data_IF_541027976149
#
_entry.id   IF_541027976149
#
_cell.length_a   1.000
_cell.length_b   1.000
_cell.length_c   1.000
_cell.angle_alpha   90.00
_cell.angle_beta   90.00
_cell.angle_gamma   90.00
#
_symmetry.space_group_name_H-M   'P 1'
#
loop_
_entity.id
_entity.type
_entity.pdbx_description
1 polymer ?
#
# COMPACT_ATOMS: atom_id res chain seq x y z
N UNK A 1 -38.93 -8.83 -1.80
CA UNK A 1 -39.50 -10.20 -1.47
C UNK A 1 -39.01 -10.93 -0.30
N UNK A 2 -38.64 -10.55 0.70
CA UNK A 2 -38.36 -11.23 2.11
C UNK A 2 -39.28 -10.42 3.24
N UNK A 3 -40.53 -10.75 3.45
CA UNK A 3 -41.01 -10.84 4.46
C UNK A 3 -41.53 -12.93 4.70
N UNK A 4 -41.95 -13.41 5.45
CA UNK A 4 -41.92 -14.59 6.19
C UNK A 4 -40.70 -15.87 5.53
N UNK A 5 -39.86 -15.29 6.08
CA UNK A 5 -38.87 -15.95 7.10
C UNK A 5 -39.16 -16.55 8.64
N UNK A 6 -40.28 -16.26 9.18
CA UNK A 6 -40.60 -16.81 10.38
C UNK A 6 -41.24 -17.78 9.65
N UNK A 7 -41.06 -18.89 10.75
CA UNK A 7 -41.51 -20.21 10.77
C UNK A 7 -40.71 -21.72 9.60
N UNK A 8 -39.98 -21.92 10.21
CA UNK A 8 -38.70 -23.23 10.09
C UNK A 8 -38.32 -23.72 11.37
N UNK A 9 -37.37 -23.18 12.37
CA UNK A 9 -37.34 -23.17 13.72
C UNK A 9 -38.60 -23.88 14.38
N UNK A 10 -39.77 -24.13 14.37
CA UNK A 10 -40.79 -24.59 15.25
C UNK A 10 -40.77 -25.65 15.41
N UNK A 11 -40.34 -26.55 15.49
CA UNK A 11 -40.42 -28.28 16.25
C UNK A 11 -40.03 -28.45 17.41
N UNK A 12 -40.63 -27.29 18.11
CA UNK A 12 -39.90 -28.02 19.47
C UNK A 12 -40.13 -26.82 20.90
N UNK A 13 -41.18 -25.48 20.18
CA UNK A 13 -41.95 -24.27 20.56
C UNK A 13 -43.21 -24.85 21.16
N UNK A 14 -43.27 -25.91 21.73
CA UNK A 14 -44.41 -25.60 22.66
C UNK A 14 -44.26 -25.13 23.96
N UNK A 15 -45.17 -23.62 23.21
CA UNK A 15 -45.71 -22.54 24.29
C UNK A 15 -47.52 -23.34 24.72
N UNK A 16 -47.19 -23.95 25.95
CA UNK A 16 -48.42 -24.65 26.22
C UNK A 16 -48.89 -23.58 27.54
N UNK A 17 -49.65 -23.15 27.49
CA UNK A 17 -50.62 -21.77 28.08
C UNK A 17 -50.76 -22.96 29.34
N UNK A 18 -50.01 -22.92 30.66
CA UNK A 18 -51.07 -23.95 31.77
C UNK A 18 -49.90 -24.93 32.15
N UNK A 19 -48.85 -25.25 31.88
CA UNK A 19 -47.75 -26.50 32.19
C UNK A 19 -46.15 -25.82 32.28
N UNK A 20 -45.92 -25.63 32.81
CA UNK A 20 -44.53 -25.37 32.93
C UNK A 20 -43.62 -26.09 32.35
N UNK A 21 -42.50 -25.79 31.69
CA UNK A 21 -41.76 -26.83 30.89
C UNK A 21 -41.46 -27.88 32.03
N UNK A 22 -41.38 -29.27 31.23
CA UNK A 22 -40.75 -30.68 31.65
C UNK A 22 -39.64 -31.15 31.71
N UNK A 23 -38.88 -30.49 30.03
CA UNK A 23 -37.87 -30.69 29.51
C UNK A 23 -36.62 -29.46 29.24
N UNK A 24 -35.57 -29.56 28.50
CA UNK A 24 -35.11 -28.80 27.67
C UNK A 24 -34.06 -27.76 28.83
N UNK A 25 -33.77 -28.26 30.28
CA UNK A 25 -33.19 -27.61 30.88
C UNK A 25 -31.57 -27.33 31.15
N UNK A 26 -31.26 -27.82 29.92
CA UNK A 26 -29.74 -27.12 29.87
C UNK A 26 -29.64 -26.20 29.33
N UNK A 27 -28.95 -25.29 30.47
CA UNK A 27 -29.19 -23.61 30.50
C UNK A 27 -27.67 -23.49 29.27
N UNK A 28 -26.68 -24.43 28.66
CA UNK A 28 -25.68 -24.29 28.20
C UNK A 28 -26.14 -24.35 26.44
N UNK A 29 -27.43 -24.63 26.33
CA UNK A 29 -27.87 -24.58 24.89
C UNK A 29 -29.21 -24.05 25.12
N UNK A 30 -29.64 -24.00 26.17
CA UNK A 30 -31.58 -23.50 25.93
C UNK A 30 -31.39 -21.74 27.37
N UNK A 31 -30.30 -21.19 27.21
CA UNK A 31 -30.63 -20.26 28.29
C UNK A 31 -31.88 -19.45 28.79
N UNK A 32 -32.14 -19.63 30.16
CA UNK A 32 -33.68 -19.05 31.05
C UNK A 32 -33.22 -17.65 30.03
N UNK A 33 -33.20 -16.86 29.46
CA UNK A 33 -33.37 -15.70 29.14
C UNK A 33 -34.76 -15.25 28.18
N UNK A 34 -34.89 -14.03 27.83
CA UNK A 34 -36.04 -13.47 26.95
C UNK A 34 -35.28 -13.01 25.47
N UNK A 35 -36.07 -13.63 24.26
CA UNK A 35 -35.46 -13.28 23.38
C UNK A 35 -35.09 -11.62 23.18
N UNK A 36 -35.72 -11.07 23.12
CA UNK A 36 -35.18 -9.25 23.84
C UNK A 36 -33.96 -9.22 23.94
N UNK A 37 -33.57 -10.16 24.83
CA UNK A 37 -32.21 -9.67 25.46
C UNK A 37 -31.31 -10.72 25.02
N UNK A 38 -31.57 -11.72 24.09
CA UNK A 38 -30.71 -12.79 23.25
C UNK A 38 -30.35 -12.03 21.70
N UNK A 39 -31.43 -11.25 21.21
CA UNK A 39 -31.45 -10.39 19.91
C UNK A 39 -30.11 -9.51 19.51
N UNK A 40 -29.33 -8.77 20.74
CA UNK A 40 -28.27 -8.10 20.95
C UNK A 40 -26.89 -8.86 20.68
N UNK A 41 -27.25 -10.53 21.09
CA UNK A 41 -26.11 -11.48 21.03
C UNK A 41 -26.02 -12.23 19.70
N UNK A 42 -27.23 -11.90 19.01
CA UNK A 42 -27.52 -12.69 17.43
C UNK A 42 -26.27 -12.17 16.67
N UNK A 43 -25.77 -12.43 16.17
CA UNK A 43 -24.28 -12.36 15.28
C UNK A 43 -24.88 -11.85 13.70
N UNK A 44 -25.12 -10.86 13.80
CA UNK A 44 -25.87 -10.27 11.97
C UNK A 44 -24.72 -10.52 11.21
N UNK A 45 -23.63 -9.59 11.62
CA UNK A 45 -22.28 -9.36 11.05
C UNK A 45 -20.80 -10.13 11.53
N UNK A 46 -21.20 -11.78 11.20
CA UNK A 46 -20.35 -12.44 11.93
C UNK A 46 -19.18 -12.12 11.36
N UNK A 47 -17.76 -11.60 11.70
CA UNK A 47 -16.42 -11.77 11.32
C UNK A 47 -15.66 -13.32 10.97
N UNK A 48 -15.82 -13.95 12.30
CA UNK A 48 -15.32 -15.41 12.59
C UNK A 48 -16.57 -16.61 13.31
N UNK A 49 -16.36 -17.75 12.88
CA UNK A 49 -15.25 -18.15 11.37
C UNK A 49 -15.92 -17.34 10.13
N UNK A 50 -14.80 -17.31 9.35
CA UNK A 50 -15.14 -16.92 8.27
C UNK A 50 -15.78 -17.83 6.95
N UNK A 51 -16.95 -17.13 6.56
CA UNK A 51 -17.62 -17.67 5.41
C UNK A 51 -17.30 -17.66 3.85
N UNK A 52 -15.58 -17.48 3.42
CA UNK A 52 -15.46 -17.29 2.45
C UNK A 52 -14.54 -18.44 2.18
N UNK A 53 -14.33 -19.54 1.42
CA UNK A 53 -13.93 -20.60 1.13
C UNK A 53 -12.45 -20.44 0.61
N UNK A 54 -11.33 -21.37 0.67
CA UNK A 54 -10.66 -21.26 -0.39
C UNK A 54 -10.42 -21.18 -1.77
N UNK A 55 -11.40 -22.02 -2.09
CA UNK A 55 -11.78 -21.88 -3.91
C UNK A 55 -12.46 -21.10 -4.35
N UNK A 56 -12.67 -20.10 -3.61
CA UNK A 56 -13.49 -18.55 -3.72
C UNK A 56 -11.98 -17.55 -3.96
N UNK A 57 -11.05 -17.66 -3.80
CA UNK A 57 -9.91 -16.85 -3.98
C UNK A 57 -9.84 -16.24 -5.55
N UNK A 58 -9.41 -17.76 -5.86
CA UNK A 58 -8.61 -17.25 -7.19
C UNK A 58 -9.87 -17.34 -7.86
N UNK A 59 -11.18 -17.59 -7.68
CA UNK A 59 -12.60 -16.63 -8.33
C UNK A 59 -12.91 -15.45 -8.63
N UNK A 60 -12.65 -14.75 -7.12
CA UNK A 60 -12.55 -13.70 -7.02
C UNK A 60 -11.67 -12.22 -7.41
N UNK A 61 -9.86 -13.45 -7.65
CA UNK A 61 -8.97 -12.55 -8.21
C UNK A 61 -9.09 -12.32 -9.53
N UNK A 62 -9.55 -13.13 -10.58
CA UNK A 62 -10.31 -13.41 -11.77
C UNK A 62 -11.44 -12.22 -12.07
N UNK A 63 -12.03 -12.54 -11.24
CA UNK A 63 -13.30 -11.80 -11.04
C UNK A 63 -13.12 -10.17 -11.15
N UNK A 64 -12.62 -9.73 -10.60
CA UNK A 64 -11.69 -8.71 -10.37
C UNK A 64 -11.10 -8.17 -11.38
N UNK A 65 -10.28 -8.66 -12.21
CA UNK A 65 -9.49 -8.72 -13.54
C UNK A 65 -8.24 -8.70 -12.84
N UNK A 66 -7.53 -8.96 -12.09
CA UNK A 66 -5.82 -9.27 -11.73
C UNK A 66 -4.96 -10.48 -12.56
N UNK A 67 -4.23 -10.40 -12.90
CA UNK A 67 -3.00 -11.42 -13.36
C UNK A 67 -2.38 -11.90 -12.38
N UNK A 68 -1.85 -13.07 -12.82
CA UNK A 68 -0.69 -13.68 -11.67
C UNK A 68 0.49 -13.31 -12.70
N UNK A 69 0.97 -12.78 -12.42
CA UNK A 69 2.59 -12.37 -13.36
C UNK A 69 3.82 -13.35 -12.75
N UNK A 70 4.57 -13.26 -13.62
CA UNK A 70 6.13 -14.35 -13.07
C UNK A 70 6.55 -13.04 -11.62
N UNK A 71 6.91 -14.13 -11.27
CA UNK A 71 7.95 -13.42 -9.44
C UNK A 71 8.85 -12.15 -10.48
N UNK A 72 9.67 -12.59 -11.27
CA UNK A 72 10.31 -11.59 -12.04
C UNK A 72 9.67 -9.89 -12.32
N UNK A 73 8.75 -10.31 -12.84
CA UNK A 73 7.70 -8.99 -13.09
C UNK A 73 6.94 -8.11 -11.20
N UNK A 74 6.43 -8.69 -10.82
CA UNK A 74 5.85 -8.59 -9.55
C UNK A 74 4.92 -9.54 -9.05
N UNK A 75 5.05 -9.17 -7.22
CA UNK A 75 4.14 -10.26 -6.73
C UNK A 75 3.67 -9.36 -5.23
N UNK A 76 2.76 -10.26 -4.79
CA UNK A 76 2.05 -9.76 -3.50
C UNK A 76 2.85 -10.67 -2.24
N UNK A 77 3.52 -9.15 -1.30
CA UNK A 77 4.08 -9.45 -0.56
C UNK A 77 3.65 -9.72 0.59
N UNK A 78 4.45 -9.95 1.70
CA UNK A 78 3.76 -10.68 3.33
C UNK A 78 2.56 -9.76 3.59
N UNK A 79 1.99 -8.88 3.53
CA UNK A 79 1.26 -8.13 3.46
C UNK A 79 0.03 -8.08 2.77
N UNK A 80 0.31 -8.90 1.51
CA UNK A 80 -0.70 -8.59 0.63
C UNK A 80 -0.68 -7.45 -0.32
N UNK A 81 0.45 -6.57 -0.42
CA UNK A 81 0.15 -5.62 -1.84
C UNK A 81 0.87 -5.65 -2.37
N UNK A 82 0.34 -5.59 -3.67
CA UNK A 82 1.14 -5.67 -5.00
C UNK A 82 2.56 -5.11 -4.99
N UNK A 83 3.83 -5.75 -5.39
CA UNK A 83 4.79 -4.88 -5.57
C UNK A 83 5.34 -4.88 -7.01
N UNK A 84 5.99 -4.23 -7.48
CA UNK A 84 6.81 -4.47 -8.59
C UNK A 84 8.09 -4.55 -8.74
N UNK A 85 8.92 -5.74 -9.46
CA UNK A 85 10.08 -5.46 -9.07
C UNK A 85 11.06 -4.10 -9.64
N UNK A 86 12.14 -3.66 -9.60
CA UNK A 86 12.95 -2.87 -9.34
C UNK A 86 13.74 -2.97 -11.17
N UNK A 87 13.55 -4.41 -11.47
CA UNK A 87 14.03 -4.44 -12.62
C UNK A 87 12.71 -4.68 -13.87
N UNK A 88 12.07 -5.16 -13.47
CA UNK A 88 10.25 -4.50 -14.21
C UNK A 88 10.36 -3.59 -14.22
N UNK A 89 10.34 -2.66 -13.16
CA UNK A 89 9.94 -1.51 -13.44
C UNK A 89 11.07 -0.17 -14.81
N UNK A 90 12.33 -0.67 -14.22
CA UNK A 90 12.95 -0.35 -15.29
C UNK A 90 12.67 -0.49 -16.46
N UNK A 91 11.91 -1.76 -17.11
CA UNK A 91 12.06 -1.86 -18.54
C UNK A 91 10.71 -1.28 -18.50
N UNK A 92 9.79 -1.16 -18.17
CA UNK A 92 8.69 -0.89 -18.32
C UNK A 92 9.07 1.08 -18.26
N UNK A 93 9.44 1.36 -17.99
CA UNK A 93 9.97 2.89 -18.09
C UNK A 93 10.45 2.90 -19.26
N UNK A 94 11.79 1.85 -20.03
CA UNK A 94 12.48 1.67 -21.72
C UNK A 94 11.45 1.66 -22.48
N UNK A 95 10.24 1.28 -22.19
CA UNK A 95 9.26 0.38 -23.10
C UNK A 95 8.32 2.16 -23.16
N UNK A 96 7.73 2.62 -21.85
CA UNK A 96 6.64 3.04 -21.87
C UNK A 96 7.73 4.69 -21.76
N UNK A 97 8.81 5.41 -22.03
CA UNK A 97 9.54 6.76 -21.67
C UNK A 97 8.76 7.96 -22.50
N UNK A 98 8.42 7.28 -23.56
CA UNK A 98 7.78 8.27 -24.53
C UNK A 98 6.53 8.67 -24.94
N UNK A 99 5.73 7.70 -24.03
CA UNK A 99 4.04 7.16 -24.49
C UNK A 99 3.43 8.50 -23.68
N UNK A 100 2.11 8.68 -24.55
CA UNK A 100 1.32 9.69 -23.86
C UNK A 100 1.05 9.82 -22.65
N UNK A 101 1.08 8.83 -21.92
CA UNK A 101 0.93 9.06 -20.45
C UNK A 101 1.85 9.28 -19.74
N UNK A 102 2.87 9.14 -19.97
CA UNK A 102 4.06 9.03 -19.29
C UNK A 102 4.17 10.57 -18.27
N UNK A 103 4.57 10.56 -17.35
CA UNK A 103 4.78 12.18 -16.37
C UNK A 103 5.84 11.72 -15.51
N UNK A 104 6.36 12.94 -15.15
CA UNK A 104 6.58 13.30 -14.11
C UNK A 104 7.38 12.19 -12.63
N UNK A 105 5.91 12.14 -12.50
CA UNK A 105 5.79 11.13 -11.02
C UNK A 105 5.98 9.40 -11.89
N UNK A 106 5.67 9.75 -13.13
CA UNK A 106 6.56 7.98 -13.66
C UNK A 106 8.37 7.93 -13.64
N UNK A 107 8.59 9.02 -13.72
CA UNK A 107 10.13 9.09 -13.72
C UNK A 107 10.63 8.41 -11.98
N UNK A 108 9.72 9.41 -11.15
CA UNK A 108 10.43 9.29 -10.00
C UNK A 108 9.67 7.99 -9.23
N UNK A 109 9.38 7.57 -9.51
CA UNK A 109 8.35 6.53 -9.25
C UNK A 109 9.70 5.01 -9.65
N UNK A 110 10.18 5.22 -10.77
CA UNK A 110 10.88 4.15 -11.66
C UNK A 110 12.17 4.42 -10.46
N UNK A 111 12.81 5.42 -10.54
CA UNK A 111 14.04 5.82 -9.06
C UNK A 111 13.89 5.19 -8.25
N UNK A 112 12.66 5.38 -7.49
CA UNK A 112 12.05 5.08 -5.96
C UNK A 112 11.92 3.20 -6.19
N UNK A 113 11.59 2.75 -7.27
CA UNK A 113 11.93 1.06 -7.39
C UNK A 113 13.04 0.88 -7.55
N UNK A 114 14.29 1.53 -8.33
CA UNK A 114 15.50 1.40 -8.52
C UNK A 114 16.38 1.46 -7.10
N UNK A 115 15.47 1.99 -6.07
CA UNK A 115 16.29 2.20 -5.20
C UNK A 115 17.68 1.49 -3.93
N UNK A 116 16.53 0.16 -3.87
CA UNK A 116 17.49 -0.96 -3.37
C UNK A 116 18.46 -1.59 -3.72
N UNK A 117 18.30 -1.60 -5.50
CA UNK A 117 19.42 -1.72 -6.05
C UNK A 117 20.75 -0.73 -6.27
N UNK A 118 20.25 0.33 -6.09
CA UNK A 118 21.18 1.41 -6.29
C UNK A 118 21.97 1.41 -4.70
N UNK A 119 21.44 0.75 -3.70
CA UNK A 119 22.21 1.05 -2.32
C UNK A 119 23.02 -0.48 -2.33
N UNK A 120 22.62 -1.33 -3.14
CA UNK A 120 23.45 -2.50 -3.16
C UNK A 120 24.68 -2.70 -4.10
N UNK A 121 24.41 -2.01 -5.30
CA UNK A 121 25.23 -1.98 -6.26
C UNK A 121 24.89 -0.50 -6.76
N UNK A 122 25.76 0.67 -6.47
CA UNK A 122 25.71 2.20 -6.95
C UNK A 122 26.39 2.36 -8.26
N UNK A 123 27.55 1.86 -8.83
CA UNK A 123 27.82 1.72 -9.45
C UNK A 123 27.20 1.41 -11.16
N UNK A 124 26.58 0.39 -11.20
CA UNK A 124 25.78 0.00 -12.01
C UNK A 124 24.50 0.85 -12.20
N UNK A 125 23.95 1.07 -10.78
CA UNK A 125 22.14 1.06 -10.92
C UNK A 125 22.18 2.70 -11.08
N UNK A 126 23.33 3.61 -10.36
CA UNK A 126 22.99 5.04 -10.59
C UNK A 126 23.28 5.64 -12.54
N UNK A 127 24.11 4.81 -12.92
CA UNK A 127 24.18 4.67 -14.69
C UNK A 127 22.63 4.71 -15.09
N UNK A 128 21.77 3.98 -14.14
CA UNK A 128 20.45 3.94 -14.59
C UNK A 128 19.44 4.78 -14.33
N UNK A 129 19.78 5.40 -12.76
CA UNK A 129 19.26 6.64 -12.65
C UNK A 129 19.59 7.98 -13.32
N UNK A 130 20.74 8.04 -13.61
CA UNK A 130 21.70 9.18 -14.88
C UNK A 130 20.68 9.37 -15.97
N UNK A 131 20.38 8.04 -16.53
CA UNK A 131 19.29 7.47 -17.82
C UNK A 131 17.54 8.32 -17.61
N UNK A 132 17.32 7.98 -16.61
CA UNK A 132 16.07 8.37 -15.98
C UNK A 132 16.51 10.31 -16.00
N UNK A 133 16.92 10.66 -14.82
CA UNK A 133 17.36 11.77 -14.95
C UNK A 133 17.45 12.66 -16.46
N UNK A 134 18.44 12.00 -17.37
CA UNK A 134 18.87 12.74 -18.63
C UNK A 134 16.83 12.92 -19.59
N UNK A 135 16.32 11.81 -19.18
CA UNK A 135 15.41 11.37 -20.10
C UNK A 135 13.92 12.46 -19.76
N UNK A 136 14.18 12.61 -18.41
CA UNK A 136 13.60 13.57 -17.44
C UNK A 136 13.49 15.08 -17.89
N UNK A 137 15.35 15.67 -17.76
CA UNK A 137 15.34 16.94 -18.16
C UNK A 137 14.80 17.11 -19.72
N UNK A 138 14.83 16.47 -20.61
CA UNK A 138 14.90 16.51 -22.20
C UNK A 138 13.69 16.86 -22.57
N UNK A 139 12.30 15.83 -21.62
CA UNK A 139 11.18 15.62 -21.71
C UNK A 139 10.27 16.53 -21.10
N UNK A 140 10.50 16.89 -19.68
CA UNK A 140 9.66 17.64 -18.91
C UNK A 140 10.75 19.00 -18.13
N UNK A 141 11.99 19.02 -18.26
CA UNK A 141 12.75 20.07 -17.94
C UNK A 141 12.65 19.93 -16.18
N UNK A 142 14.06 20.62 -15.85
CA UNK A 142 13.80 20.60 -14.05
C UNK A 142 12.78 20.79 -13.26
N UNK A 143 12.57 20.04 -12.58
CA UNK A 143 11.34 19.84 -11.30
C UNK A 143 11.85 19.35 -9.94
N UNK A 144 10.77 19.75 -9.05
CA UNK A 144 11.20 19.17 -7.42
C UNK A 144 11.03 17.49 -7.61
N UNK A 145 10.16 17.23 -8.01
CA UNK A 145 10.03 15.33 -8.20
C UNK A 145 11.69 14.63 -8.44
N UNK A 146 12.28 15.19 -9.97
CA UNK A 146 13.04 14.69 -10.13
C UNK A 146 14.70 14.73 -9.54
N UNK A 147 14.20 16.00 -9.06
CA UNK A 147 16.01 16.03 -8.24
C UNK A 147 15.74 15.68 -6.68
N UNK A 148 14.69 15.86 -6.33
CA UNK A 148 14.80 15.25 -4.89
C UNK A 148 15.07 13.38 -5.04
N UNK A 149 13.90 12.39 -6.49
CA UNK A 149 14.01 11.17 -6.62
C UNK A 149 15.79 10.96 -6.48
N UNK A 150 16.70 12.02 -7.51
CA UNK A 150 18.03 11.74 -8.26
C UNK A 150 19.09 11.70 -6.46
N UNK A 151 18.72 12.96 -6.06
CA UNK A 151 19.36 13.00 -4.79
C UNK A 151 19.04 11.81 -2.95
N UNK A 152 17.99 11.26 -3.26
CA UNK A 152 17.67 10.11 -2.43
C UNK A 152 18.26 9.01 -2.97
N UNK A 153 18.27 8.64 -4.17
CA UNK A 153 19.42 7.77 -5.07
C UNK A 153 20.47 7.40 -4.87
N UNK A 154 21.00 9.50 -4.57
CA UNK A 154 22.77 9.51 -4.06
C UNK A 154 22.86 9.30 -2.81
N UNK A 155 21.82 9.79 -1.98
CA UNK A 155 22.33 9.36 -0.53
C UNK A 155 22.09 7.61 -0.14
N UNK A 156 21.74 7.18 -1.08
CA UNK A 156 21.61 5.91 -0.48
C UNK A 156 22.87 4.99 -1.42
N UNK A 157 23.14 5.40 -2.26
CA UNK A 157 24.45 5.20 -2.60
C UNK A 157 25.98 5.97 -2.28
N UNK A 158 25.47 6.66 -0.91
CA UNK A 158 26.45 7.03 0.25
C UNK A 158 27.20 8.11 -0.92
N UNK A 159 26.69 9.12 -1.97
CA UNK A 159 27.32 9.87 -2.59
C UNK A 159 27.02 11.50 -1.71
N UNK A 160 27.59 11.97 -0.63
CA UNK A 160 27.39 12.74 -0.19
C UNK A 160 27.48 14.37 -1.02
N UNK A 161 28.88 14.25 -1.98
CA UNK A 161 29.22 15.22 -2.68
C UNK A 161 27.89 15.55 -3.81
N UNK A 162 27.51 14.38 -4.05
CA UNK A 162 26.43 14.36 -5.41
C UNK A 162 25.17 14.93 -4.75
N UNK A 163 24.90 14.56 -3.43
CA UNK A 163 23.62 15.09 -3.06
C UNK A 163 23.92 16.47 -2.98
N UNK A 164 24.65 17.40 -2.50
CA UNK A 164 25.08 18.61 -2.20
C UNK A 164 24.91 19.57 -3.45
N UNK A 165 25.48 18.45 -4.52
CA UNK A 165 25.85 19.34 -5.63
C UNK A 165 24.34 19.79 -6.64
N UNK A 166 23.54 18.38 -6.41
CA UNK A 166 22.15 18.53 -7.05
C UNK A 166 21.33 19.79 -5.96
N UNK A 167 21.88 20.04 -4.74
CA UNK A 167 20.71 21.10 -3.81
C UNK A 167 21.49 22.23 -4.50
N UNK A 168 22.48 22.65 -4.66
CA UNK A 168 23.12 23.57 -5.34
C UNK A 168 22.66 23.88 -6.60
N UNK A 169 22.53 22.95 -7.61
CA UNK A 169 21.97 23.10 -8.71
C UNK A 169 20.41 23.61 -8.80
N UNK A 170 19.92 22.59 -7.70
CA UNK A 170 18.61 23.44 -7.51
C UNK A 170 18.14 24.90 -7.69
N UNK A 171 18.97 24.87 -6.69
CA UNK A 171 19.21 26.96 -6.01
C UNK A 171 19.39 27.34 -7.22
N UNK A 172 19.93 26.95 -7.73
CA UNK A 172 20.87 27.76 -9.19
C UNK A 172 19.89 27.51 -10.30
N UNK A 173 19.04 26.90 -10.32
CA UNK A 173 17.78 26.64 -11.01
C UNK A 173 16.57 27.60 -10.74
N UNK A 174 16.69 28.31 -9.76
CA UNK A 174 15.49 28.81 -8.78
C UNK A 174 14.54 27.79 -8.42
N UNK A 175 14.41 26.47 -8.44
CA UNK A 175 14.19 25.46 -7.85
C UNK A 175 14.21 25.31 -6.10
N UNK A 176 13.41 26.30 -5.43
CA UNK A 176 13.52 26.42 -4.21
C UNK A 176 13.62 25.18 -3.33
N UNK A 177 14.71 25.01 -2.66
CA UNK A 177 14.75 23.20 -1.81
C UNK A 177 13.58 23.30 -0.94
N UNK A 178 12.94 21.90 -1.11
CA UNK A 178 11.91 21.86 -0.71
C UNK A 178 12.15 20.72 1.06
N UNK A 179 10.96 20.46 1.88
CA UNK A 179 10.85 19.81 2.97
C UNK A 179 11.54 18.53 2.73
N UNK A 180 11.76 17.32 1.28
CA UNK A 180 11.97 16.47 1.22
C UNK A 180 13.59 16.54 0.62
N UNK A 181 13.78 17.55 -0.05
CA UNK A 181 15.04 18.16 -0.83
C UNK A 181 16.10 18.46 1.06
N UNK A 182 15.80 18.90 2.44
CA UNK A 182 16.15 18.37 3.12
C UNK A 182 16.37 17.72 4.03
N UNK A 183 15.58 16.83 3.97
CA UNK A 183 15.00 15.18 4.40
C UNK A 183 15.89 14.45 3.81
N UNK A 184 16.37 14.79 2.39
CA UNK A 184 17.12 13.96 1.93
C UNK A 184 18.95 14.31 1.95
N UNK A 185 19.20 15.66 2.18
CA UNK A 185 20.14 15.76 2.74
C UNK A 185 21.01 15.24 4.23
N UNK A 186 19.82 15.25 5.11
CA UNK A 186 20.11 14.57 6.29
C UNK A 186 20.10 13.14 6.26
N UNK A 187 19.36 12.47 5.40
CA UNK A 187 19.55 11.08 5.13
C UNK A 187 20.45 10.83 4.77
N UNK A 188 21.17 11.41 3.71
CA UNK A 188 22.55 11.36 3.16
C UNK A 188 23.95 11.89 4.13
N UNK A 189 23.72 12.62 4.74
CA UNK A 189 24.78 12.97 5.59
C UNK A 189 24.96 11.76 6.56
N UNK A 190 23.35 11.29 7.41
CA UNK A 190 23.67 9.96 8.23
C UNK A 190 24.29 8.82 7.17
N UNK A 191 23.70 8.67 6.01
CA UNK A 191 24.34 7.44 5.29
C UNK A 191 25.48 7.72 5.23
N UNK A 192 26.18 8.58 4.65
CA UNK A 192 27.97 8.94 4.63
C UNK A 192 28.59 8.94 6.27
N UNK A 193 27.80 8.68 6.93
CA UNK A 193 28.89 8.82 8.06
C UNK A 193 29.42 10.28 8.50
N UNK A 194 28.42 11.47 8.68
CA UNK A 194 28.61 13.03 8.82
C UNK A 194 28.64 13.17 10.11
N UNK A 195 29.25 13.65 10.80
CA UNK A 195 28.68 14.51 11.81
C UNK A 195 27.78 14.52 11.85
N UNK A 196 26.79 14.73 13.43
CA UNK A 196 25.39 14.80 13.93
C UNK A 196 25.18 16.46 13.90
N UNK A 197 26.08 17.38 13.62
CA UNK A 197 25.82 18.35 13.78
C UNK A 197 25.81 19.17 12.16
N UNK A 198 26.53 18.58 11.18
CA UNK A 198 26.42 18.67 10.09
C UNK A 198 24.94 18.44 9.70
N UNK A 199 24.93 17.37 10.11
CA UNK A 199 23.00 17.12 9.69
C UNK A 199 22.20 18.15 10.36
N UNK A 200 22.50 18.33 11.39
CA UNK A 200 21.65 19.39 12.20
C UNK A 200 21.47 20.88 10.94
N UNK A 201 23.16 21.55 10.50
CA UNK A 201 22.96 22.09 10.02
C UNK A 201 21.88 22.66 8.88
N UNK A 202 21.81 21.00 8.24
CA UNK A 202 20.27 21.25 7.19
C UNK A 202 19.25 21.49 7.57
N UNK A 203 18.79 20.61 8.71
CA UNK A 203 17.52 20.95 9.64
C UNK A 203 17.27 22.38 9.88
N UNK A 204 18.49 23.06 10.16
CA UNK A 204 17.97 24.11 10.59
C UNK A 204 18.22 25.30 9.38
N UNK A 205 18.65 25.06 8.48
CA UNK A 205 18.48 25.45 6.76
C UNK A 205 17.01 25.83 6.33
N UNK A 206 16.42 24.17 6.67
CA UNK A 206 14.80 24.03 6.30
C UNK A 206 13.66 25.11 7.02
N UNK A 207 14.07 24.83 8.34
CA UNK A 207 13.11 26.09 9.23
C UNK A 207 13.82 27.43 8.94
N UNK A 208 14.99 27.39 8.66
CA UNK A 208 14.94 29.01 7.95
C UNK A 208 14.45 29.54 6.87
N UNK A 209 14.12 28.70 5.61
CA UNK A 209 13.95 28.70 4.65
C UNK A 209 12.31 28.58 4.78
N UNK A 210 12.03 28.23 5.47
CA UNK A 210 10.45 27.46 5.75
C UNK A 210 9.90 26.76 4.85
N UNK A 211 10.58 26.15 4.42
CA UNK A 211 10.23 24.36 3.78
C UNK A 211 10.10 23.92 4.78
N UNK A 212 10.66 23.37 6.19
CA UNK A 212 10.38 22.80 7.52
C UNK A 212 9.74 23.68 8.24
N UNK A 213 8.52 22.72 9.07
CA UNK A 213 7.92 23.79 9.83
C UNK A 213 8.04 22.72 11.19
N UNK A 214 8.46 23.59 12.45
CA UNK A 214 8.74 22.69 13.59
C UNK A 214 7.73 23.79 14.76
N UNK A 215 6.68 22.45 15.57
CA UNK A 215 6.03 23.12 16.75
C UNK A 215 6.64 23.36 17.66
N UNK A 216 7.73 21.94 18.05
CA UNK A 216 8.23 22.08 19.28
C UNK A 216 9.56 22.64 19.07
N UNK A 217 10.37 22.89 20.44
CA UNK A 217 11.59 22.94 20.08
C UNK A 217 12.90 22.60 18.96
N UNK A 218 13.67 23.56 18.53
CA UNK A 218 14.35 22.29 17.39
C UNK A 218 15.50 21.37 17.72
N UNK A 219 15.86 21.21 18.57
CA UNK A 219 16.82 20.27 19.26
C UNK A 219 16.24 19.06 19.64
N UNK A 220 14.89 19.12 20.15
CA UNK A 220 13.65 17.87 20.17
C UNK A 220 13.25 17.57 18.88
N UNK A 221 12.80 18.14 18.19
CA UNK A 221 12.10 18.03 16.55
C UNK A 221 13.46 17.34 16.13
N UNK A 222 14.56 17.90 15.37
CA UNK A 222 15.74 17.48 15.09
C UNK A 222 16.31 15.68 15.65
N UNK A 223 15.95 15.97 16.78
CA UNK A 223 16.13 14.41 17.25
C UNK A 223 14.93 13.15 17.12
N UNK A 224 13.68 14.02 17.09
CA UNK A 224 12.70 13.18 16.26
C UNK A 224 12.73 13.08 14.85
N UNK A 225 13.34 13.20 14.01
CA UNK A 225 13.75 13.41 12.88
C UNK A 225 14.99 12.26 12.48
N UNK A 226 15.83 12.38 13.35
CA UNK A 226 16.84 11.48 14.05
C UNK A 226 16.55 10.20 14.13
N UNK A 227 15.57 9.94 15.10
CA UNK A 227 15.01 8.67 15.45
C UNK A 227 14.15 7.58 14.58
N UNK A 228 13.47 8.99 13.52
CA UNK A 228 12.75 8.44 12.40
C UNK A 228 13.64 7.53 11.02
N UNK A 229 14.57 8.58 11.02
CA UNK A 229 16.04 8.09 10.04
C UNK A 229 16.39 6.22 10.55
N UNK A 230 16.40 6.63 11.93
CA UNK A 230 17.33 5.44 12.67
C UNK A 230 16.34 4.11 12.57
N UNK A 231 15.06 4.66 12.80
CA UNK A 231 14.13 2.90 12.85
C UNK A 231 13.94 2.92 10.99
N UNK A 232 14.09 3.84 10.39
CA UNK A 232 14.00 3.28 8.72
C UNK A 232 15.79 2.45 8.17
N UNK A 233 16.31 2.87 8.76
CA UNK A 233 17.68 2.11 8.48
C UNK A 233 17.92 2.54 7.06
N UNK A 234 18.81 1.33 6.07
CA UNK A 234 18.88 1.30 4.85
C UNK A 234 18.29 -0.34 4.62
N UNK A 235 18.80 -0.02 3.17
CA UNK A 235 18.62 -1.81 2.69
C UNK A 235 19.85 -2.64 2.71
N UNK A 236 21.02 -2.30 3.37
CA UNK A 236 21.90 -3.05 3.76
C UNK A 236 22.72 -2.74 5.27
N UNK A 237 21.88 -2.12 6.23
CA UNK A 237 21.74 -1.93 7.45
C UNK A 237 21.44 -3.28 8.13
N UNK A 238 22.48 -3.79 9.20
CA UNK A 238 21.86 -4.44 10.06
C UNK A 238 20.57 -4.44 10.89
N UNK A 239 19.91 -3.17 11.13
CA UNK A 239 18.77 -2.67 11.76
C UNK A 239 17.75 -1.98 10.80
N UNK A 240 16.43 -1.66 11.41
CA UNK A 240 15.68 -0.85 10.62
C UNK A 240 14.95 -1.14 9.79
N UNK A 241 13.60 -0.66 9.49
CA UNK A 241 12.77 -1.25 8.64
C UNK A 241 13.03 -1.67 7.15
N UNK A 242 14.07 -1.29 6.37
CA UNK A 242 14.09 -1.26 5.29
C UNK A 242 15.84 -2.06 4.80
N UNK A 243 16.03 -2.70 6.24
CA UNK A 243 16.96 -4.03 6.37
C UNK A 243 16.11 -5.46 6.04
N UNK A 244 14.79 -5.25 6.87
CA UNK A 244 14.04 -6.43 6.42
C UNK A 244 13.77 -6.92 5.01
N UNK A 245 14.74 -7.53 4.43
CA UNK A 245 14.07 -8.32 3.26
C UNK A 245 13.11 -9.60 2.96
N UNK A 246 12.44 -9.70 4.06
CA UNK A 246 10.91 -10.50 4.08
C UNK A 246 9.86 -10.41 3.03
N UNK A 247 9.99 -11.14 1.38
CA UNK A 247 9.18 -10.48 1.09
C UNK A 247 8.37 -11.50 0.88
N UNK A 248 7.87 -12.52 1.80
CA UNK A 248 6.46 -13.54 1.49
C UNK A 248 6.14 -13.50 0.30
N UNK A 249 6.53 -13.18 -0.82
CA UNK A 249 6.01 -13.67 -2.35
C UNK A 249 5.32 -14.41 -2.53
N UNK A 250 4.01 -13.92 -3.49
CA UNK A 250 2.82 -14.88 -3.51
C UNK A 250 2.06 -14.43 -4.92
N UNK A 251 2.15 -14.95 -5.80
CA UNK A 251 1.23 -14.58 -6.98
C UNK A 251 -0.08 -14.22 -7.15
N UNK A 252 -0.82 -14.09 -5.70
CA UNK A 252 -1.80 -13.82 -5.57
C UNK A 252 -2.04 -13.75 -4.14
N UNK A 253 -2.87 -12.86 -3.67
CA UNK A 253 -3.36 -12.64 -2.27
C UNK A 253 -3.68 -14.03 -1.82
N UNK A 254 -3.14 -13.59 0.10
CA UNK A 254 -3.96 -15.13 0.91
C UNK A 254 -5.02 -14.61 1.24
N UNK A 255 -5.84 -13.82 1.24
CA UNK A 255 -7.23 -13.26 1.34
C UNK A 255 -7.67 -12.04 0.66
N UNK A 256 -8.54 -12.57 -0.79
CA UNK A 256 -9.43 -11.48 -2.01
C UNK A 256 -10.40 -10.90 -0.79
N UNK A 257 -10.86 -10.73 0.42
CA UNK A 257 -11.43 -10.39 1.09
C UNK A 257 -11.14 -9.55 2.08
N UNK A 258 -9.72 -9.00 2.35
CA UNK A 258 -8.86 -7.93 3.21
C UNK A 258 -9.35 -7.11 2.94
N UNK A 259 -9.83 -6.33 4.31
CA UNK A 259 -10.41 -4.92 4.14
C UNK A 259 -8.88 -3.73 4.33
N UNK A 260 -9.16 -3.12 3.98
CA UNK A 260 -8.41 -1.74 4.32
C UNK A 260 -9.13 -0.36 5.31
N UNK A 261 -10.17 -0.61 5.20
CA UNK A 261 -11.11 -0.08 6.59
C UNK A 261 -12.17 -0.38 7.41
N UNK A 262 -13.32 -0.07 7.59
CA UNK A 262 -13.97 -0.21 8.60
C UNK A 262 -15.39 -1.38 7.92
N UNK A 263 -15.52 -1.62 6.72
CA UNK A 263 -16.73 -2.85 6.29
C UNK A 263 -16.31 -3.37 4.64
N UNK A 264 -17.07 -4.38 4.78
CA UNK A 264 -16.94 -4.91 3.07
C UNK A 264 -16.79 -4.05 1.92
N UNK A 265 -17.21 -3.11 2.07
CA UNK A 265 -17.51 -1.94 0.79
C UNK A 265 -15.78 -1.01 0.55
N UNK A 266 -15.26 -1.24 1.99
CA UNK A 266 -14.02 -0.52 1.78
C UNK A 266 -12.78 -2.00 1.78
N UNK A 267 -13.07 -3.05 0.56
CA UNK A 267 -12.18 -3.89 0.34
C UNK A 267 -10.95 -3.54 -0.13
N UNK A 268 -9.77 -4.52 0.24
CA UNK A 268 -8.38 -4.03 -0.20
C UNK A 268 -8.45 -4.21 -1.79
N UNK A 269 -9.28 -5.20 -2.11
CA UNK A 269 -8.90 -5.50 -3.76
C UNK A 269 -10.60 -5.50 -3.98
N UNK A 270 -10.53 -4.67 -5.68
CA UNK A 270 -12.11 -3.95 -6.12
C UNK A 270 -11.33 -4.22 -7.68
N UNK A 271 -12.63 -4.07 -8.21
CA UNK A 271 -12.69 -4.27 -9.61
C UNK A 271 -11.91 -3.16 -10.58
N UNK A 272 -11.50 -3.28 -11.19
CA UNK A 272 -10.41 -2.43 -12.24
C UNK A 272 -11.37 -1.15 -12.65
N UNK A 273 -12.55 -1.78 -12.98
CA UNK A 273 -13.62 -0.29 -13.10
C UNK A 273 -14.05 0.64 -11.54
N UNK A 274 -14.14 -0.12 -10.57
CA UNK A 274 -13.97 1.23 -9.04
C UNK A 274 -12.66 1.37 -8.97
N UNK A 275 -11.65 0.81 -9.37
CA UNK A 275 -10.21 1.50 -9.45
C UNK A 275 -9.97 2.88 -10.44
N UNK A 276 -10.22 2.82 -11.45
CA UNK A 276 -10.81 4.12 -12.58
C UNK A 276 -11.50 4.75 -12.31
N UNK A 277 -12.89 4.48 -11.10
CA UNK A 277 -13.37 5.62 -10.70
C UNK A 277 -12.83 6.08 -9.79
N UNK A 278 -12.31 5.51 -8.90
CA UNK A 278 -11.37 5.88 -7.57
C UNK A 278 -10.21 6.98 -8.13
N UNK A 279 -9.54 6.34 -9.38
CA UNK A 279 -8.29 7.73 -9.85
C UNK A 279 -8.85 8.75 -10.70
N UNK A 280 -10.51 8.73 -11.06
CA UNK A 280 -11.00 9.80 -11.50
C UNK A 280 -11.54 10.77 -10.10
N UNK A 281 -12.24 10.18 -8.97
CA UNK A 281 -12.01 10.81 -7.91
C UNK A 281 -11.13 11.76 -7.63
N UNK A 282 -10.17 11.09 -7.35
CA UNK A 282 -8.68 11.50 -6.60
C UNK A 282 -8.47 12.98 -7.46
N UNK A 283 -8.19 12.94 -8.87
CA UNK A 283 -8.40 14.00 -9.58
C UNK A 283 -9.19 15.23 -9.87
N UNK A 284 -10.46 14.50 -9.76
CA UNK A 284 -11.89 15.63 -9.52
C UNK A 284 -12.56 16.36 -8.38
N UNK A 285 -11.96 15.69 -7.23
CA UNK A 285 -12.22 15.94 -5.72
C UNK A 285 -11.10 15.97 -4.44
N UNK A 286 -10.16 16.20 -5.53
CA UNK A 286 -8.82 16.66 -4.28
C UNK A 286 -8.84 17.98 -3.78
N UNK A 287 -9.60 18.62 -3.57
CA UNK A 287 -9.94 19.29 -2.33
C UNK A 287 -10.82 19.02 -1.39
N UNK A 288 -11.40 17.91 -1.25
CA UNK A 288 -12.06 17.24 -0.19
C UNK A 288 -11.02 16.41 0.80
N UNK A 289 -9.55 16.01 0.13
CA UNK A 289 -8.77 15.38 0.96
C UNK A 289 -7.61 16.48 1.99
N UNK A 290 -8.07 17.84 2.03
CA UNK A 290 -7.81 18.50 2.35
C UNK A 290 -8.56 18.64 3.43
N UNK A 291 -9.34 19.06 3.52
CA UNK A 291 -10.49 18.80 5.28
C UNK A 291 -11.00 17.67 5.63
N UNK A 292 -10.27 17.18 7.23
CA UNK A 292 -11.20 16.13 7.81
C UNK A 292 -12.24 16.46 9.07
N UNK A 293 -13.45 16.10 9.06
CA UNK A 293 -14.08 16.73 9.82
C UNK A 293 -15.28 15.18 10.77
N UNK A 294 -15.35 15.89 11.93
CA UNK A 294 -15.93 15.05 12.95
C UNK A 294 -17.08 14.55 12.49
N UNK A 295 -17.72 15.23 11.88
CA UNK A 295 -19.04 14.93 10.88
C UNK A 295 -19.01 13.49 10.10
N UNK A 296 -17.74 13.83 8.56
CA UNK A 296 -17.14 13.14 7.94
C UNK A 296 -16.59 11.41 8.46
N UNK A 297 -16.00 11.44 9.69
CA UNK A 297 -15.40 10.68 10.46
C UNK A 297 -16.78 9.80 11.35
N UNK A 298 -17.71 10.44 11.89
CA UNK A 298 -19.09 9.72 12.17
C UNK A 298 -19.78 8.82 10.85
N UNK A 299 -19.99 9.76 10.32
CA UNK A 299 -20.95 9.41 8.51
C UNK A 299 -20.14 7.82 7.97
N UNK A 300 -19.14 7.94 8.65
CA UNK A 300 -18.06 6.92 7.89
C UNK A 300 -18.25 5.50 8.46
N UNK A 301 -18.76 5.34 9.47
CA UNK A 301 -19.06 4.41 10.87
C UNK A 301 -19.97 3.40 10.14
N UNK A 302 -19.79 2.22 10.33
CA UNK A 302 -21.05 1.33 9.34
C UNK A 302 -21.99 0.58 9.93
N UNK A 303 -21.85 1.03 11.26
CA UNK A 303 -23.22 0.21 12.06
C UNK A 303 -24.36 0.38 11.42
N UNK A 304 -25.22 1.24 10.51
CA UNK A 304 -26.32 0.89 9.86
C UNK A 304 -25.85 1.13 8.39
N UNK A 305 -24.96 0.57 8.13
CA UNK A 305 -24.95 0.15 6.44
C UNK A 305 -25.43 -1.50 6.31
N UNK A 306 -25.68 -1.51 5.11
CA UNK A 306 -26.17 -3.13 4.90
C UNK A 306 -25.21 -4.37 4.95
N UNK A 307 -25.64 -5.00 5.85
CA UNK A 307 -24.23 -6.35 6.22
C UNK A 307 -25.36 -7.67 5.56
N UNK A 308 -26.13 -7.64 4.60
CA UNK A 308 -26.61 -8.85 4.75
C UNK A 308 -26.14 -9.72 3.32
N UNK A 309 -26.75 -10.78 2.75
CA UNK A 309 -25.63 -11.56 2.08
C UNK A 309 -26.24 -11.23 0.70
N UNK A 310 -26.00 -11.19 -0.24
CA UNK A 310 -25.90 -11.23 -1.90
C UNK A 310 -25.57 -12.71 -2.57
N UNK A 311 -26.42 -12.47 -3.48
CA UNK A 311 -26.35 -13.95 -4.46
C UNK A 311 -25.50 -14.85 -4.45
N UNK A 312 -24.23 -13.97 -4.51
CA UNK A 312 -23.05 -14.34 -4.89
C UNK A 312 -22.17 -14.60 -3.45
N UNK A 313 -22.85 -14.49 -2.10
CA UNK A 313 -22.59 -14.55 -0.56
C UNK A 313 -22.46 -16.37 -0.47
N UNK A 314 -23.59 -16.33 -1.35
CA UNK A 314 -24.15 -17.80 -1.48
C UNK A 314 -23.58 -18.96 -2.41
N UNK A 315 -23.35 -18.70 -3.81
CA UNK A 315 -23.22 -19.47 -4.89
C UNK A 315 -21.42 -18.77 -5.25
N UNK A 316 -20.90 -18.26 -4.52
CA UNK A 316 -19.15 -17.75 -4.47
C UNK A 316 -19.58 -16.58 -6.04
N UNK A 317 -17.92 -16.21 -6.51
CA UNK A 317 -17.99 -15.10 -7.61
C UNK A 317 -18.25 -15.44 -8.30
N UNK A 318 -18.63 -14.50 -9.37
CA UNK A 318 -18.93 -15.41 -10.73
C UNK A 318 -17.74 -15.40 -11.46
N UNK A 319 -17.84 -16.58 -12.13
CA UNK A 319 -16.86 -17.26 -13.29
C UNK A 319 -16.36 -16.14 -14.46
N UNK A 320 -15.01 -15.62 -14.26
CA UNK A 320 -14.34 -15.21 -15.43
C UNK A 320 -13.30 -15.79 -15.83
N UNK A 321 -13.22 -15.81 -17.12
CA UNK A 321 -11.58 -16.20 -17.73
C UNK A 321 -10.86 -15.77 -16.94
N UNK A 322 -9.33 -16.66 -16.70
CA UNK A 322 -8.03 -15.73 -16.13
C UNK A 322 -7.64 -15.04 -17.82
N UNK A 323 -6.66 -14.20 -17.72
CA UNK A 323 -5.61 -13.71 -18.87
C UNK A 323 -5.00 -15.08 -19.15
N UNK A 324 -5.10 -15.48 -19.99
CA UNK A 324 -4.62 -16.43 -20.96
C UNK A 324 -3.18 -15.86 -21.89
N UNK A 325 -1.82 -16.73 -21.85
CA UNK A 325 -0.80 -16.02 -22.17
C UNK A 325 -0.32 -17.21 -23.54
N UNK A 326 -1.45 -17.73 -24.29
CA UNK A 326 -0.43 -18.74 -25.29
C UNK A 326 0.32 -18.13 -26.10
N UNK A 327 0.60 -16.82 -26.44
CA UNK A 327 1.82 -16.64 -27.44
C UNK A 327 2.66 -16.14 -26.22
N UNK A 328 2.91 -16.60 -25.75
CA UNK A 328 4.30 -16.14 -24.73
C UNK A 328 4.94 -16.79 -25.24
N UNK A 329 6.57 -16.60 -25.15
CA UNK A 329 7.72 -17.63 -25.71
C UNK A 329 7.92 -18.79 -24.61
N UNK A 330 8.77 -19.67 -25.09
CA UNK A 330 8.83 -21.00 -24.27
C UNK A 330 9.51 -20.55 -23.18
N UNK A 331 9.31 -20.87 -22.35
CA UNK A 331 10.16 -20.84 -20.31
C UNK A 331 11.52 -21.42 -20.90
N UNK A 332 12.38 -20.13 -20.95
CA UNK A 332 13.79 -20.24 -20.73
C UNK A 332 14.48 -20.22 -19.44
N UNK A 333 15.19 -21.48 -18.75
CA UNK A 333 15.41 -21.14 -17.18
C UNK A 333 14.58 -21.18 -16.31
N UNK A 334 13.21 -22.45 -16.91
CA UNK A 334 12.34 -23.12 -16.16
C UNK A 334 12.87 -23.51 -14.36
N UNK A 335 14.38 -24.38 -15.06
CA UNK A 335 15.13 -24.76 -13.89
C UNK A 335 15.82 -23.99 -12.91
N UNK A 336 16.08 -22.62 -13.37
CA UNK A 336 16.63 -21.74 -12.74
C UNK A 336 15.85 -20.98 -12.00
N UNK A 337 15.89 -20.66 -10.48
CA UNK A 337 14.96 -20.01 -9.75
C UNK A 337 15.25 -18.59 -9.62
N UNK A 338 13.97 -18.03 -10.27
CA UNK A 338 14.28 -16.25 -9.87
C UNK A 338 14.58 -15.93 -8.26
N UNK A 339 15.40 -15.06 -8.33
CA UNK A 339 16.20 -14.65 -7.08
C UNK A 339 14.95 -13.73 -6.36
N UNK A 340 15.66 -13.20 -5.24
CA UNK A 340 14.72 -12.13 -4.59
C UNK A 340 14.96 -10.61 -5.68
N UNK A 341 13.64 -10.12 -5.28
CA UNK A 341 14.10 -8.63 -6.07
C UNK A 341 15.02 -7.96 -5.77
N UNK A 342 15.07 -7.24 -4.28
CA UNK A 342 16.24 -6.86 -3.33
C UNK A 342 16.48 -7.64 -2.63
#
# INVERSE_FOLDING_TARGET
MLRCSNVLLKKGWTHNPGRTRRGGKNLAWRPKMSERVLDQFVPLNLAFPRRHPNSWQEMQFRLLGYAKWPKEIGFYNAGDNFELTPEAAYRIFKWNCDEAFWTQLHNEKTIVYLLPLVEKDPETNMKRVDDIFRHHLKRFGADHYIYNAVMQASAFAKNFSRCSDLLNEMRSLNLEPNAQSYVNMMLASRLAGKPREQTELFFQEGIRTGALTAVMRLDTEFQMWMDQLERLGSFTAGSGHLSVNEEGAAPMPRDMWALWGWHRSEPKFISRKKMIHEQVQNRLRSGRELVGTVYSKSRRQPWAKYNGMFPFDYNGPSRRRAVSFVDAPAPVGNAEACGTAF
#
